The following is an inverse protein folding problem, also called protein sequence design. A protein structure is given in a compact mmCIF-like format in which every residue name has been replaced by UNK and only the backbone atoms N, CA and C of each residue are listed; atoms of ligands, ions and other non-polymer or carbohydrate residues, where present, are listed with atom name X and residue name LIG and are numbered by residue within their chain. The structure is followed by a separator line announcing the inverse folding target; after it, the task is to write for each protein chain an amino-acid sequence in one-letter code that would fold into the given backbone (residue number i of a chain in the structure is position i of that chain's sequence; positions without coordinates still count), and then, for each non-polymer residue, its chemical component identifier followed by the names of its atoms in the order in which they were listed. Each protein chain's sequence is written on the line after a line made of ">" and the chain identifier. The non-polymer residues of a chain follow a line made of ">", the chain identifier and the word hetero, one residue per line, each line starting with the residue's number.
data_IF_172543208675
#
_entry.id   IF_172543208675
#
_cell.length_a   1.000
_cell.length_b   1.000
_cell.length_c   1.000
_cell.angle_alpha   90.00
_cell.angle_beta   90.00
_cell.angle_gamma   90.00
#
_symmetry.space_group_name_H-M   'P 1'
#
loop_
_entity.id
_entity.type
_entity.pdbx_description
1 polymer ?
#
# COMPACT_ATOMS: atom_id res chain seq x y z
N UNK A 1 46.38 -25.98 -31.55
CA UNK A 1 45.31 -24.71 -30.66
C UNK A 1 46.07 -23.36 -30.51
N UNK A 2 45.97 -22.00 -31.17
CA UNK A 2 46.96 -21.49 -31.13
C UNK A 2 46.49 -20.39 -30.05
N UNK A 3 47.36 -20.35 -29.34
CA UNK A 3 47.18 -19.55 -27.89
C UNK A 3 46.76 -18.24 -27.79
N UNK A 4 46.69 -17.71 -29.28
CA UNK A 4 46.45 -15.69 -29.41
C UNK A 4 44.98 -16.40 -29.78
N UNK A 5 44.43 -17.02 -30.18
CA UNK A 5 42.75 -17.48 -30.61
C UNK A 5 42.27 -17.65 -29.41
N UNK A 6 43.15 -18.79 -28.23
CA UNK A 6 42.27 -18.34 -26.69
C UNK A 6 42.42 -17.41 -26.04
N UNK A 7 43.26 -16.51 -26.14
CA UNK A 7 43.13 -14.73 -26.02
C UNK A 7 42.84 -14.45 -26.09
N UNK A 8 42.38 -14.31 -27.59
CA UNK A 8 40.90 -13.59 -27.78
C UNK A 8 39.66 -14.12 -27.60
N UNK A 9 39.45 -15.56 -27.39
CA UNK A 9 38.10 -16.21 -26.71
C UNK A 9 37.88 -15.56 -25.18
N UNK A 10 38.72 -15.43 -24.40
CA UNK A 10 38.93 -14.95 -23.20
C UNK A 10 38.39 -13.41 -22.94
N UNK A 11 39.20 -12.49 -23.70
CA UNK A 11 38.48 -11.29 -23.76
C UNK A 11 37.67 -10.43 -24.15
N UNK A 12 37.32 -11.48 -25.35
CA UNK A 12 35.16 -11.79 -25.76
C UNK A 12 34.61 -12.39 -24.27
N UNK A 13 34.88 -13.10 -24.43
CA UNK A 13 34.07 -14.00 -23.08
C UNK A 13 34.30 -13.00 -21.83
N UNK A 14 35.00 -12.19 -21.20
CA UNK A 14 35.54 -11.05 -19.96
C UNK A 14 34.62 -10.22 -20.35
N UNK A 15 34.30 -9.68 -21.87
CA UNK A 15 33.67 -8.07 -21.92
C UNK A 15 31.77 -8.80 -22.55
N UNK A 16 31.75 -9.92 -22.37
CA UNK A 16 30.27 -10.78 -22.23
C UNK A 16 29.83 -10.50 -20.80
N UNK A 17 30.46 -10.82 -19.57
CA UNK A 17 30.12 -10.84 -18.80
C UNK A 17 30.27 -9.70 -17.81
N UNK A 18 30.00 -8.32 -18.18
CA UNK A 18 29.27 -7.66 -17.78
C UNK A 18 28.58 -7.35 -16.60
N UNK A 19 28.52 -7.56 -15.18
CA UNK A 19 27.28 -7.97 -14.15
C UNK A 19 26.39 -6.65 -14.82
N UNK A 20 25.46 -6.98 -15.61
CA UNK A 20 24.27 -6.04 -15.20
C UNK A 20 23.82 -5.90 -14.29
N UNK A 21 23.71 -4.53 -13.80
CA UNK A 21 23.81 -4.20 -12.09
C UNK A 21 22.43 -4.17 -12.32
N UNK A 22 21.31 -5.22 -12.23
CA UNK A 22 20.00 -5.44 -11.86
C UNK A 22 19.78 -4.43 -10.66
N UNK A 23 19.48 -3.08 -11.01
CA UNK A 23 18.62 -2.58 -10.17
C UNK A 23 17.30 -3.39 -9.81
N UNK A 24 17.57 -4.05 -8.82
CA UNK A 24 16.32 -4.34 -7.90
C UNK A 24 15.55 -3.09 -7.54
N UNK A 25 15.04 -2.59 -7.80
CA UNK A 25 14.11 -2.03 -7.57
C UNK A 25 13.95 -2.96 -6.11
N UNK A 26 14.56 -2.59 -5.31
CA UNK A 26 14.31 -2.97 -3.55
C UNK A 26 12.82 -3.07 -4.04
N UNK A 27 12.59 -4.48 -3.25
CA UNK A 27 10.94 -4.61 -3.28
C UNK A 27 10.47 -3.83 -2.01
N UNK A 28 10.48 -2.50 -2.03
CA UNK A 28 10.01 -1.32 -1.40
C UNK A 28 8.63 -1.98 -0.78
N UNK A 29 8.66 -2.82 0.48
CA UNK A 29 7.38 -3.72 1.15
C UNK A 29 6.83 -2.61 1.09
N UNK A 30 5.76 -2.53 0.19
CA UNK A 30 4.74 -1.48 0.01
C UNK A 30 4.24 -0.89 1.78
N UNK A 31 4.36 0.34 2.35
CA UNK A 31 4.10 0.73 3.45
C UNK A 31 2.40 0.51 3.34
N UNK A 32 1.70 1.13 2.28
CA UNK A 32 0.62 0.75 2.50
C UNK A 32 -0.09 -0.91 2.53
N UNK A 33 0.49 -1.64 1.58
CA UNK A 33 0.50 -3.40 2.36
C UNK A 33 0.76 -3.82 3.47
N UNK A 34 2.24 -3.27 4.40
CA UNK A 34 2.12 -3.36 5.58
C UNK A 34 0.90 -2.65 6.29
N UNK A 35 0.63 -1.38 6.22
CA UNK A 35 -0.34 -0.80 7.01
C UNK A 35 -1.82 -1.74 6.85
N UNK A 36 -2.43 -1.94 5.72
CA UNK A 36 -2.92 -2.78 5.52
C UNK A 36 -3.62 -3.86 6.23
N UNK A 37 -2.28 -4.73 6.41
CA UNK A 37 -2.18 -5.84 7.14
C UNK A 37 -2.42 -5.72 8.79
N UNK A 38 -1.80 -4.75 8.72
CA UNK A 38 -1.85 -4.58 10.49
C UNK A 38 -3.51 -4.13 10.68
N UNK A 39 -4.07 -3.03 9.90
CA UNK A 39 -5.64 -2.89 9.61
C UNK A 39 -6.70 -4.28 9.87
N UNK A 40 -6.18 -5.20 9.20
CA UNK A 40 -6.89 -6.54 9.18
C UNK A 40 -6.66 -7.32 10.45
N UNK A 41 -5.70 -6.84 11.25
CA UNK A 41 -5.39 -7.61 12.44
C UNK A 41 -5.63 -6.47 13.77
N UNK A 42 -6.26 -5.69 13.35
CA UNK A 42 -6.78 -4.53 13.93
C UNK A 42 -5.54 -4.34 15.45
N UNK A 43 -4.41 -4.33 14.69
CA UNK A 43 -3.27 -3.90 15.16
C UNK A 43 -2.79 -2.47 15.25
N UNK A 44 -3.25 -1.77 16.77
CA UNK A 44 -3.00 -0.27 16.55
C UNK A 44 -1.41 0.13 16.54
N UNK A 45 -0.94 -0.42 17.52
CA UNK A 45 0.43 -0.77 17.73
C UNK A 45 1.29 -0.36 16.55
N UNK A 46 0.96 -1.71 15.27
CA UNK A 46 1.76 -1.90 14.63
C UNK A 46 1.16 -0.86 13.26
N UNK A 47 0.09 -0.49 13.57
CA UNK A 47 -0.46 0.84 12.55
C UNK A 47 0.12 2.32 12.57
N UNK A 48 0.17 2.44 13.71
CA UNK A 48 1.15 3.84 14.12
C UNK A 48 2.50 3.60 14.09
N UNK A 49 3.24 2.62 13.55
CA UNK A 49 4.33 2.71 13.54
C UNK A 49 4.87 2.65 11.94
N UNK A 50 3.79 2.44 11.25
CA UNK A 50 3.46 3.22 9.54
C UNK A 50 3.13 4.95 9.23
N UNK A 51 3.08 5.09 10.24
CA UNK A 51 2.19 6.28 10.38
C UNK A 51 3.44 7.75 10.80
N UNK A 52 3.88 8.75 10.09
CA UNK A 52 4.54 9.76 10.18
C UNK A 52 3.36 10.21 11.97
N UNK A 53 4.55 10.40 12.45
CA UNK A 53 4.62 11.01 13.84
C UNK A 53 3.19 12.74 14.08
N UNK A 54 2.15 12.04 14.65
CA UNK A 54 1.01 13.42 14.79
C UNK A 54 0.02 13.24 13.76
N UNK A 55 -0.17 12.36 13.20
CA UNK A 55 -1.00 11.68 12.14
C UNK A 55 -2.10 10.56 12.78
N UNK A 56 -3.12 10.88 12.83
CA UNK A 56 -4.28 10.61 13.54
C UNK A 56 -5.19 9.35 12.93
N UNK A 57 -5.22 7.93 13.15
CA UNK A 57 -5.66 7.14 12.93
C UNK A 57 -7.02 7.38 12.95
N UNK A 58 -7.68 7.04 12.13
CA UNK A 58 -9.55 7.07 12.44
C UNK A 58 -9.92 5.80 13.27
N UNK A 59 -10.88 6.09 14.01
CA UNK A 59 -11.35 4.91 14.75
C UNK A 59 -12.63 4.18 14.29
N UNK A 60 -12.22 3.07 14.53
CA UNK A 60 -12.71 1.93 13.67
C UNK A 60 -13.85 1.13 14.80
N UNK A 61 -14.66 1.19 14.52
CA UNK A 61 -15.71 0.04 15.41
C UNK A 61 -15.08 -1.65 15.26
N UNK A 62 -14.23 -2.10 16.29
CA UNK A 62 -14.25 -2.97 16.90
C UNK A 62 -15.09 -4.75 16.62
N UNK A 63 -16.12 -4.14 16.41
CA UNK A 63 -17.37 -5.35 16.75
C UNK A 63 -17.33 -5.85 15.68
N UNK A 64 -17.19 -5.59 14.53
CA UNK A 64 -17.40 -6.16 12.83
C UNK A 64 -15.79 -6.43 12.59
N UNK A 65 -16.12 -7.54 12.59
CA UNK A 65 -14.62 -8.38 11.95
C UNK A 65 -14.47 -7.78 10.01
N UNK A 66 -12.97 -7.29 10.08
CA UNK A 66 -12.92 -6.84 8.38
C UNK A 66 -12.35 -8.26 7.69
N UNK A 67 -13.20 -8.17 6.50
CA UNK A 67 -12.62 -9.29 5.74
C UNK A 67 -11.68 -9.35 5.25
N UNK A 68 -11.94 -8.24 4.23
CA UNK A 68 -10.88 -8.02 2.89
C UNK A 68 -10.47 -6.16 3.08
N UNK A 69 -9.52 -5.56 2.36
CA UNK A 69 -8.99 -4.33 1.83
C UNK A 69 -8.70 -4.39 0.55
N UNK A 70 -9.76 -3.82 -0.63
CA UNK A 70 -9.30 -3.37 -1.34
C UNK A 70 -7.93 -2.16 -1.80
N UNK A 71 -7.07 -2.34 -2.22
CA UNK A 71 -6.06 -0.76 -3.23
C UNK A 71 -6.89 -0.67 -4.51
N UNK A 72 -6.74 0.89 -4.41
CA UNK A 72 -7.03 1.60 -5.79
C UNK A 72 -6.22 2.67 -5.87
N UNK A 73 -6.02 2.82 -6.83
CA UNK A 73 -4.94 3.42 -7.50
C UNK A 73 -6.13 4.99 -7.28
N UNK A 74 -4.97 6.39 -6.79
CA UNK A 74 -6.06 7.38 -7.09
C UNK A 74 -4.69 8.34 -8.32
N UNK A 75 -5.48 8.91 -8.92
CA UNK A 75 -4.78 10.16 -9.80
C UNK A 75 -4.12 11.34 -9.17
N UNK A 76 -3.76 11.61 -7.96
CA UNK A 76 -3.06 12.14 -6.78
C UNK A 76 -2.18 11.42 -6.75
N UNK A 77 -0.94 12.45 -6.63
CA UNK A 77 0.36 11.80 -6.51
C UNK A 77 0.45 11.66 -4.95
N UNK A 78 1.43 10.36 -5.01
CA UNK A 78 1.53 9.33 -3.62
C UNK A 78 0.10 9.04 -2.72
N UNK A 79 -0.72 8.98 -3.63
CA UNK A 79 -2.07 8.88 -3.16
C UNK A 79 -2.75 7.39 -3.24
N UNK A 80 -3.13 6.43 -2.38
CA UNK A 80 -4.46 4.98 -2.59
C UNK A 80 -5.03 5.62 -1.85
N UNK A 81 -6.07 5.03 -2.23
CA UNK A 81 -7.82 4.65 -2.21
C UNK A 81 -7.61 3.26 -1.02
N UNK A 82 -7.97 3.01 0.14
CA UNK A 82 -8.21 1.65 0.45
C UNK A 82 -10.19 1.80 0.95
N UNK A 83 -10.37 0.35 0.42
CA UNK A 83 -11.65 0.24 0.40
C UNK A 83 -11.76 -1.32 1.33
N UNK A 84 -12.40 -1.01 2.76
CA UNK A 84 -12.12 -2.08 4.07
C UNK A 84 -13.76 -2.69 3.55
N UNK A 85 -14.07 -3.91 3.80
CA UNK A 85 -14.71 -4.12 3.89
C UNK A 85 -15.50 -5.30 4.87
N UNK A 86 -16.55 -5.15 5.78
CA UNK A 86 -17.12 -6.16 6.55
C UNK A 86 -17.75 -7.36 6.12
N UNK A 87 -17.81 -7.98 6.89
CA UNK A 87 -18.07 -9.51 5.94
C UNK A 87 -19.34 -9.90 7.37
N UNK A 88 -20.63 -9.87 6.93
CA UNK A 88 -22.06 -10.12 6.94
C UNK A 88 -22.29 -11.63 7.34
N UNK A 89 -23.10 -12.27 8.49
CA UNK A 89 -23.52 -13.70 8.57
C UNK A 89 -23.96 -13.99 7.13
N UNK A 90 -24.35 -13.19 5.77
CA UNK A 90 -24.83 -14.07 4.88
C UNK A 90 -24.57 -13.95 3.40
N UNK A 91 -22.50 -14.00 4.10
CA UNK A 91 -21.89 -13.74 2.93
C UNK A 91 -21.49 -12.44 1.67
N UNK A 92 -23.23 -11.96 2.07
CA UNK A 92 -22.78 -10.14 1.69
C UNK A 92 -21.96 -9.69 2.55
N UNK A 93 -21.23 -8.95 1.37
CA UNK A 93 -20.14 -8.05 1.86
C UNK A 93 -20.30 -6.59 2.10
N UNK A 94 -20.69 -5.69 2.73
CA UNK A 94 -20.61 -4.25 3.06
C UNK A 94 -19.12 -3.45 3.09
N UNK A 95 -19.10 -2.42 2.59
CA UNK A 95 -18.15 -1.30 2.60
C UNK A 95 -18.14 -0.38 3.70
N UNK A 96 -17.31 -1.10 4.70
CA UNK A 96 -17.15 -0.68 6.19
C UNK A 96 -16.49 0.57 6.27
N UNK A 97 -15.52 1.51 5.46
CA UNK A 97 -14.74 2.59 4.91
C UNK A 97 -14.16 2.35 4.07
N UNK A 98 -13.76 4.06 3.60
CA UNK A 98 -13.02 4.07 2.18
C UNK A 98 -12.16 4.98 3.20
N UNK A 99 -10.98 5.15 2.87
CA UNK A 99 -9.75 6.16 3.20
C UNK A 99 -8.84 6.32 1.69
N UNK A 100 -8.99 7.68 2.21
CA UNK A 100 -7.67 7.89 1.14
C UNK A 100 -5.82 8.55 2.00
N UNK A 101 -5.45 8.01 1.42
CA UNK A 101 -3.64 7.70 2.35
C UNK A 101 -2.78 8.08 1.08
N UNK A 102 -1.92 9.10 2.07
CA UNK A 102 -1.17 9.51 1.34
C UNK A 102 -0.06 8.81 2.09
N UNK A 103 1.47 8.97 1.16
CA UNK A 103 2.56 8.25 1.47
C UNK A 103 3.67 9.37 0.66
N UNK A 104 4.61 9.56 1.84
CA UNK A 104 5.91 10.31 2.02
C UNK A 104 6.75 9.07 2.51
N UNK A 105 8.19 9.40 1.83
CA UNK A 105 9.23 8.87 2.52
C UNK A 105 8.92 7.01 3.07
N UNK A 106 8.09 6.85 2.82
CA UNK A 106 7.62 5.10 2.90
C UNK A 106 7.29 5.19 4.05
N UNK A 107 6.42 6.11 4.71
CA UNK A 107 5.48 6.35 5.58
C UNK A 107 4.21 6.86 5.38
N UNK A 108 2.68 6.91 6.26
CA UNK A 108 1.68 7.13 6.08
C UNK A 108 1.93 8.99 6.21
N UNK A 109 1.74 9.86 5.60
CA UNK A 109 2.10 11.18 5.83
C UNK A 109 0.40 12.08 5.71
N UNK A 110 -0.87 11.49 5.64
CA UNK A 110 -2.16 11.63 5.83
C UNK A 110 -3.07 10.77 5.66
N UNK A 111 -4.08 10.36 6.47
CA UNK A 111 -5.06 9.63 6.28
C UNK A 111 -6.62 10.17 6.27
N UNK A 112 -6.98 10.49 5.33
CA UNK A 112 -8.26 10.91 5.21
C UNK A 112 -9.69 9.72 5.32
N UNK A 113 -10.47 9.67 6.67
CA UNK A 113 -11.73 8.95 6.28
C UNK A 113 -12.65 9.28 5.04
N UNK A 114 -12.69 8.70 3.75
CA UNK A 114 -13.41 9.75 2.97
C UNK A 114 -15.86 8.78 3.46
N UNK A 115 -15.44 8.22 3.74
CA UNK A 115 -16.55 6.93 4.23
C UNK A 115 -16.39 5.96 5.60
N UNK A 116 -17.72 6.05 6.35
CA UNK A 116 -17.38 5.60 7.42
C UNK A 116 -19.18 4.25 7.57
N UNK A 117 -19.43 3.56 7.10
CA UNK A 117 -20.04 2.83 7.02
C UNK A 117 -21.30 2.37 8.21
N UNK A 118 -20.26 2.49 9.81
CA UNK A 118 -20.69 2.80 10.89
C UNK A 118 -21.13 3.56 11.21
N UNK A 119 -21.24 4.82 10.76
CA UNK A 119 -21.90 6.03 11.07
C UNK A 119 -22.74 6.37 10.27
N UNK A 120 -24.18 6.56 10.89
CA UNK A 120 -25.17 6.68 9.94
C UNK A 120 -25.99 8.32 9.85
N UNK A 121 -25.03 8.76 10.66
CA UNK A 121 -24.61 10.98 10.23
C UNK A 121 -23.49 11.01 9.03
N UNK A 122 -22.66 10.42 8.78
CA UNK A 122 -22.08 10.84 7.98
C UNK A 122 -22.30 11.43 6.60
N UNK A 123 -22.02 12.64 6.51
CA UNK A 123 -22.46 13.70 4.97
C UNK A 123 -21.58 12.72 4.43
N UNK A 124 -22.56 12.35 3.10
CA UNK A 124 -21.79 12.27 1.84
C UNK A 124 -21.28 13.47 1.45
N UNK A 125 -19.82 13.25 1.09
CA UNK A 125 -18.36 14.22 0.60
C UNK A 125 -19.89 14.74 -0.90
N UNK A 126 -20.42 16.09 -0.39
CA UNK A 126 -21.18 17.21 -1.48
C UNK A 126 -19.81 17.71 -2.42
N UNK A 127 -19.68 16.69 -3.20
CA UNK A 127 -18.85 17.30 -4.25
C UNK A 127 -19.73 18.26 -5.24
N UNK A 128 -19.83 19.60 -5.00
CA UNK A 128 -20.03 20.92 -5.47
C UNK A 128 -18.96 21.32 -6.48
N UNK A 129 -19.05 20.94 -7.67
CA UNK A 129 -18.26 22.37 -8.61
C UNK A 129 -18.28 21.10 -10.06
N UNK A 130 -18.53 21.19 -11.39
CA UNK A 130 -19.59 22.26 -12.18
C UNK A 130 -20.88 21.88 -12.65
#
# INVERSE_FOLDING_TARGET
>A
MNTKLIKIFCIIFLLYFQPTSIIMVKAQTDVISKFKHALLKNDEKLMQSYITAGIKIPTFLKEKHLHDIIEVPSPKEDTTILIAYFKDTDDVSTIGFILEIVTKNNKISHINQIYDGTNPFMKEATIVKE
#
